data_IF_089568170049
#
_entry.id   IF_089568170049
#
_cell.length_a   1.000
_cell.length_b   1.000
_cell.length_c   1.000
_cell.angle_alpha   90.00
_cell.angle_beta   90.00
_cell.angle_gamma   90.00
#
_symmetry.space_group_name_H-M   'P 1'
#
loop_
_entity.id
_entity.type
_entity.pdbx_description
1 polymer ?
#
# COMPACT_ATOMS: atom_id res chain seq x y z
N UNK A 1 -8.21 20.09 21.86
CA UNK A 1 -7.38 19.13 22.74
C UNK A 1 -8.20 17.30 22.44
N UNK A 2 -6.92 16.26 22.28
CA UNK A 2 -7.19 15.16 22.04
C UNK A 2 -7.92 14.80 22.36
N UNK A 3 -9.26 13.98 21.47
CA UNK A 3 -10.73 13.72 22.07
C UNK A 3 -10.65 12.70 23.18
N UNK A 4 -9.70 11.99 23.46
CA UNK A 4 -9.38 10.88 24.34
C UNK A 4 -8.68 11.33 25.94
N UNK A 5 -8.39 12.44 25.98
CA UNK A 5 -6.98 12.77 26.93
C UNK A 5 -7.88 12.82 28.49
N UNK A 6 -9.51 13.12 28.20
CA UNK A 6 -9.91 12.95 30.01
C UNK A 6 -10.38 11.56 30.06
N UNK A 7 -10.69 10.76 28.73
CA UNK A 7 -10.98 9.56 29.51
C UNK A 7 -9.55 8.45 29.99
N UNK A 8 -9.00 8.64 28.83
CA UNK A 8 -7.33 8.52 29.44
C UNK A 8 -6.78 9.22 30.46
N UNK A 9 -7.04 9.81 30.89
CA UNK A 9 -6.88 10.64 32.35
C UNK A 9 -7.54 9.82 33.41
N UNK A 10 -8.87 9.51 33.18
CA UNK A 10 -9.21 8.87 34.44
C UNK A 10 -9.16 7.39 34.55
N UNK A 11 -8.31 6.92 33.58
CA UNK A 11 -8.00 5.09 33.62
C UNK A 11 -8.77 4.60 32.66
N UNK A 12 -10.12 5.28 31.87
CA UNK A 12 -10.90 4.66 31.14
C UNK A 12 -9.99 4.36 29.22
N UNK A 13 -9.30 3.99 29.47
CA UNK A 13 -8.93 3.20 28.02
C UNK A 13 -9.49 2.55 27.49
N UNK A 14 -9.93 1.41 28.43
CA UNK A 14 -10.90 0.53 27.53
C UNK A 14 -12.26 1.10 26.66
N UNK A 15 -12.71 2.49 27.13
CA UNK A 15 -13.64 3.13 26.79
C UNK A 15 -12.86 3.87 25.88
N UNK A 16 -11.84 4.69 25.84
CA UNK A 16 -11.58 5.35 24.93
C UNK A 16 -11.20 4.91 23.78
N UNK A 17 -10.65 3.48 23.42
CA UNK A 17 -10.51 2.50 22.38
C UNK A 17 -12.10 2.14 21.92
N UNK A 18 -12.79 1.24 22.63
CA UNK A 18 -14.11 1.50 22.02
C UNK A 18 -15.30 1.69 21.15
N UNK A 19 -15.25 3.11 22.54
CA UNK A 19 -16.81 3.70 21.98
C UNK A 19 -16.01 4.79 20.91
N UNK A 20 -14.64 5.60 21.37
CA UNK A 20 -13.97 6.37 20.21
C UNK A 20 -13.01 6.23 19.23
N UNK A 21 -11.68 5.21 19.34
CA UNK A 21 -10.81 4.70 18.40
C UNK A 21 -11.53 3.73 17.48
N UNK A 22 -11.77 2.73 17.85
CA UNK A 22 -12.16 1.34 17.44
C UNK A 22 -13.14 2.03 16.32
N UNK A 23 -14.18 2.50 16.70
CA UNK A 23 -15.30 2.58 15.62
C UNK A 23 -14.79 3.85 14.56
N UNK A 24 -13.53 4.76 14.58
CA UNK A 24 -13.00 5.35 13.59
C UNK A 24 -11.64 4.83 13.14
N UNK A 25 -11.63 3.98 13.40
CA UNK A 25 -10.13 2.81 13.02
C UNK A 25 -9.77 3.31 11.72
N UNK A 26 -11.00 2.59 10.71
CA UNK A 26 -11.05 3.05 9.59
C UNK A 26 -10.64 3.85 8.74
N UNK A 27 -11.09 4.96 8.95
CA UNK A 27 -10.90 6.03 8.70
C UNK A 27 -9.63 6.61 8.94
N UNK A 28 -8.52 6.04 9.72
CA UNK A 28 -7.22 6.95 10.45
C UNK A 28 -6.49 5.86 9.07
N UNK A 29 -6.64 4.44 9.17
CA UNK A 29 -5.55 3.71 8.89
C UNK A 29 -5.37 3.62 7.36
N UNK A 30 -5.77 4.41 6.40
CA UNK A 30 -5.50 4.52 4.91
C UNK A 30 -3.80 4.90 5.01
N UNK A 31 -3.79 5.89 5.17
CA UNK A 31 -1.90 6.40 4.97
C UNK A 31 -1.15 5.89 6.00
N UNK A 32 -1.57 5.28 6.92
CA UNK A 32 -0.67 4.26 8.37
C UNK A 32 -0.71 3.46 7.55
N UNK A 33 -1.46 2.87 6.67
CA UNK A 33 -1.09 1.07 6.33
C UNK A 33 -0.23 1.44 5.61
N UNK A 34 -0.58 2.45 4.22
CA UNK A 34 0.52 3.23 3.07
C UNK A 34 1.89 2.90 3.68
N UNK A 35 2.30 3.35 4.94
CA UNK A 35 3.54 2.96 5.31
C UNK A 35 4.16 1.93 5.88
N UNK A 36 3.16 1.49 6.96
CA UNK A 36 3.48 -0.14 6.67
C UNK A 36 4.05 -0.86 5.75
N UNK A 37 3.16 -0.36 4.94
CA UNK A 37 3.26 -1.67 3.48
C UNK A 37 5.01 -0.80 3.11
N UNK A 38 5.22 0.31 3.01
CA UNK A 38 6.44 1.06 2.11
C UNK A 38 7.76 -0.09 3.63
N UNK A 39 7.39 0.00 4.49
CA UNK A 39 8.56 -0.52 6.00
C UNK A 39 8.44 -2.11 5.23
N UNK A 40 7.45 -2.58 5.33
CA UNK A 40 7.68 -4.11 4.90
C UNK A 40 8.51 -4.12 4.04
N UNK A 41 8.37 -3.59 2.46
CA UNK A 41 9.13 -4.04 0.91
C UNK A 41 10.46 -3.56 1.93
N UNK A 42 11.04 -2.57 2.71
CA UNK A 42 12.09 -2.21 3.14
C UNK A 42 13.28 -3.52 3.59
N UNK A 43 12.13 -3.72 4.57
CA UNK A 43 12.50 -5.41 5.11
C UNK A 43 13.09 -5.84 4.56
N UNK A 44 12.41 -6.42 3.20
CA UNK A 44 11.88 -7.46 2.65
C UNK A 44 13.21 -7.52 1.70
N UNK A 45 13.48 -5.94 1.48
CA UNK A 45 14.97 -5.78 0.68
C UNK A 45 15.82 -6.07 1.44
N UNK A 46 16.25 -5.47 2.48
CA UNK A 46 17.18 -5.84 3.62
C UNK A 46 17.40 -7.26 3.88
N UNK A 47 16.33 -7.76 3.67
CA UNK A 47 16.62 -9.28 4.23
C UNK A 47 16.90 -10.15 2.84
N UNK A 48 16.98 -9.47 1.53
CA UNK A 48 17.23 -10.28 0.37
C UNK A 48 16.49 -11.28 -0.53
N UNK A 49 14.83 -10.64 0.41
CA UNK A 49 13.62 -11.49 -0.13
C UNK A 49 12.95 -10.74 -1.71
N UNK A 50 13.07 -9.46 -1.33
CA UNK A 50 13.02 -8.77 -2.59
C UNK A 50 14.09 -8.23 -3.22
N UNK A 51 14.22 -8.32 -4.52
CA UNK A 51 15.54 -7.97 -5.51
C UNK A 51 15.13 -7.22 -6.50
N UNK A 52 15.81 -6.00 -7.26
CA UNK A 52 17.10 -5.50 -6.49
C UNK A 52 17.30 -4.50 -5.05
N UNK A 53 18.47 -4.18 -4.96
CA UNK A 53 18.35 -3.37 -3.31
C UNK A 53 17.97 -2.02 -4.27
N UNK A 54 16.82 -1.11 -3.59
CA UNK A 54 16.49 -0.18 -4.37
C UNK A 54 17.31 1.21 -3.87
N UNK A 55 17.47 2.09 -4.36
CA UNK A 55 17.98 3.78 -3.95
C UNK A 55 17.43 4.69 -3.17
N UNK A 56 15.92 4.83 -3.45
CA UNK A 56 14.65 5.72 -2.85
C UNK A 56 13.77 4.76 -2.59
N UNK A 57 13.13 4.93 -1.66
CA UNK A 57 11.44 4.75 -1.50
C UNK A 57 10.76 5.72 -0.79
N UNK A 58 9.34 5.10 -0.94
CA UNK A 58 8.32 6.48 -0.79
C UNK A 58 7.41 6.62 -1.68
N UNK A 59 6.37 7.50 -2.02
CA UNK A 59 5.22 7.60 -2.47
C UNK A 59 5.44 8.43 -4.18
N UNK A 60 4.79 8.60 -5.44
CA UNK A 60 5.09 9.35 -6.06
C UNK A 60 3.55 9.72 -6.49
N UNK A 61 3.74 10.96 -6.77
CA UNK A 61 2.92 12.00 -7.11
C UNK A 61 3.10 12.52 -8.53
N UNK A 62 2.24 12.76 -9.47
CA UNK A 62 2.44 13.43 -10.59
C UNK A 62 1.20 13.48 -11.74
N UNK A 63 1.35 14.43 -12.64
CA UNK A 63 0.33 14.73 -13.45
C UNK A 63 -0.32 13.86 -14.53
N UNK A 64 -1.07 13.17 -14.83
CA UNK A 64 -1.50 12.36 -16.17
C UNK A 64 -2.26 13.24 -17.00
N UNK A 65 -1.65 13.58 -18.42
CA UNK A 65 -1.83 14.37 -18.97
C UNK A 65 -3.49 14.35 -19.88
N UNK A 66 -2.88 12.54 -19.85
CA UNK A 66 -4.67 12.24 -20.71
C UNK A 66 -5.69 12.54 -19.99
N UNK A 67 -5.48 12.24 -18.47
CA UNK A 67 -6.96 12.57 -17.79
C UNK A 67 -7.09 13.35 -16.85
N UNK A 68 -6.14 14.63 -17.26
CA UNK A 68 -6.14 16.13 -16.51
C UNK A 68 -6.55 15.94 -15.52
N UNK A 69 -5.57 14.98 -14.71
CA UNK A 69 -5.58 15.19 -13.05
C UNK A 69 -4.05 14.52 -12.52
N UNK A 70 -4.08 14.87 -11.16
CA UNK A 70 -2.81 14.36 -10.70
C UNK A 70 -3.17 12.51 -10.30
N UNK A 71 -1.86 12.17 -10.14
CA UNK A 71 -2.24 10.41 -10.38
C UNK A 71 -1.10 9.89 -8.90
N UNK A 72 -1.83 9.13 -8.09
CA UNK A 72 -0.77 8.69 -6.84
C UNK A 72 -0.29 7.31 -7.21
N UNK A 73 0.97 7.25 -6.54
CA UNK A 73 1.34 5.76 -6.53
C UNK A 73 1.56 5.30 -4.91
N UNK A 74 1.10 4.22 -4.50
CA UNK A 74 1.31 4.66 -2.69
C UNK A 74 2.71 4.17 -2.29
N UNK A 75 3.16 2.87 -3.14
CA UNK A 75 4.16 2.61 -2.63
C UNK A 75 5.27 2.29 -4.24
N UNK A 76 6.47 3.26 -4.03
CA UNK A 76 7.46 3.39 -4.75
C UNK A 76 8.82 2.91 -4.36
N UNK A 77 9.52 1.97 -5.07
CA UNK A 77 11.16 1.82 -4.80
C UNK A 77 11.58 1.66 -6.31
N UNK A 78 12.86 2.52 -6.07
CA UNK A 78 13.74 2.71 -7.19
C UNK A 78 14.98 2.97 -7.20
N UNK A 79 15.56 2.28 -8.51
CA UNK A 79 16.94 2.34 -8.95
C UNK A 79 17.22 2.86 -10.41
N UNK A 80 18.35 3.04 -10.83
CA UNK A 80 18.85 3.28 -12.20
C UNK A 80 17.76 2.30 -13.40
N UNK A 81 17.83 1.07 -13.19
CA UNK A 81 17.46 0.23 -13.58
C UNK A 81 16.30 -0.79 -13.52
N UNK A 82 15.51 -0.25 -11.98
CA UNK A 82 14.27 -1.11 -11.65
C UNK A 82 13.77 0.10 -10.79
N UNK A 83 12.18 -0.59 -11.17
CA UNK A 83 11.28 0.18 -10.10
C UNK A 83 10.08 -1.01 -9.85
N UNK A 84 10.01 -0.73 -8.17
CA UNK A 84 8.71 -1.89 -7.56
C UNK A 84 7.64 -0.61 -7.63
N UNK A 85 6.53 -0.95 -7.93
CA UNK A 85 4.85 -0.05 -7.55
C UNK A 85 4.06 -0.50 -6.89
N UNK A 86 3.94 0.03 -6.18
CA UNK A 86 2.33 -0.76 -5.92
C UNK A 86 0.93 -0.14 -5.34
N UNK A 87 -0.18 -1.08 -4.81
CA UNK A 87 -0.98 -0.34 -4.50
C UNK A 87 -1.62 -0.39 -2.78
N UNK A 88 -2.00 -0.15 -1.95
CA UNK A 88 -2.42 -0.34 -0.55
C UNK A 88 -4.16 -0.07 -0.72
N UNK A 89 -5.15 -1.58 0.07
CA UNK A 89 -6.41 -1.12 0.26
C UNK A 89 -6.51 -1.80 1.79
N UNK A 90 -6.78 -0.56 2.27
CA UNK A 90 -7.18 -0.96 4.06
C UNK A 90 -8.93 -0.80 3.63
N UNK A 91 -9.74 -2.05 3.53
CA UNK A 91 -11.07 -2.28 3.47
C UNK A 91 -10.92 -3.44 3.83
N UNK A 92 -12.22 -3.48 3.77
CA UNK A 92 -12.96 -4.79 4.60
C UNK A 92 -13.67 -5.84 3.36
N UNK A 93 -13.18 -5.72 1.95
CA UNK A 93 -13.43 -6.32 0.58
C UNK A 93 -12.49 -6.34 -0.15
N UNK A 94 -12.31 -7.53 -0.94
CA UNK A 94 -11.35 -8.80 -1.76
C UNK A 94 -11.38 -7.69 -2.81
N UNK A 95 -9.45 -7.35 -2.68
CA UNK A 95 -9.54 -6.80 -4.08
C UNK A 95 -9.32 -7.36 -5.47
N UNK A 96 -9.89 -6.52 -6.44
CA UNK A 96 -10.20 -7.28 -7.25
C UNK A 96 -8.85 -6.73 -8.75
N UNK A 97 -9.06 -7.40 -9.91
CA UNK A 97 -8.21 -6.99 -11.20
C UNK A 97 -7.97 -5.51 -11.56
N UNK A 98 -8.88 -4.95 -11.08
CA UNK A 98 -9.13 -3.13 -11.32
C UNK A 98 -8.23 -2.65 -10.80
N UNK A 99 -8.08 -3.22 -9.68
CA UNK A 99 -6.71 -2.19 -8.88
C UNK A 99 -4.94 -2.61 -9.78
N UNK A 100 -5.32 -3.41 -10.07
CA UNK A 100 -3.84 -3.88 -10.94
C UNK A 100 -4.20 -3.37 -12.28
N UNK A 101 -5.05 -2.74 -13.35
CA UNK A 101 -5.32 -2.77 -14.28
C UNK A 101 -5.23 -0.90 -13.81
N UNK A 102 -5.17 -0.21 -12.89
CA UNK A 102 -5.20 1.06 -12.80
C UNK A 102 -3.53 1.60 -11.98
N UNK A 103 -3.30 0.28 -11.33
CA UNK A 103 -1.65 0.66 -11.35
C UNK A 103 -0.91 0.62 -12.34
N UNK A 104 -1.32 -0.35 -13.38
CA UNK A 104 -0.68 -0.57 -15.02
C UNK A 104 -0.50 1.06 -15.41
N UNK A 105 -1.91 1.79 -15.60
CA UNK A 105 -2.12 3.03 -15.99
C UNK A 105 -1.70 3.87 -16.07
N UNK A 106 -0.43 3.98 -14.73
CA UNK A 106 -0.07 4.76 -13.81
C UNK A 106 1.71 4.40 -14.07
N UNK A 107 2.12 3.19 -14.73
CA UNK A 107 3.41 3.08 -14.53
C UNK A 107 3.98 3.34 -15.72
N UNK A 108 3.34 3.86 -16.32
CA UNK A 108 3.86 4.38 -17.87
C UNK A 108 4.20 6.19 -17.77
N UNK A 109 3.74 6.64 -16.50
CA UNK A 109 4.22 8.13 -15.90
C UNK A 109 5.41 7.60 -15.47
N UNK A 110 5.59 6.71 -14.60
CA UNK A 110 6.69 6.14 -13.68
C UNK A 110 8.09 5.90 -14.34
N UNK A 111 7.14 4.40 -14.72
CA UNK A 111 8.58 3.55 -15.52
C UNK A 111 9.87 4.30 -15.73
N UNK A 112 10.10 5.20 -16.59
CA UNK A 112 11.15 5.92 -17.58
C UNK A 112 11.82 4.59 -17.77
N UNK A 113 11.51 3.66 -18.59
CA UNK A 113 12.31 2.90 -19.18
C UNK A 113 12.79 1.55 -18.20
N UNK A 114 12.67 2.16 -17.13
CA UNK A 114 13.13 0.63 -15.66
C UNK A 114 12.25 -0.89 -15.89
N UNK A 115 13.44 -1.61 -15.53
CA UNK A 115 12.11 -3.05 -15.53
C UNK A 115 11.09 -3.07 -14.57
N UNK A 116 9.77 -3.42 -14.18
CA UNK A 116 8.69 -3.32 -13.46
C UNK A 116 8.57 -4.63 -12.87
N UNK A 117 8.11 -4.02 -10.93
CA UNK A 117 7.52 -5.62 -10.52
C UNK A 117 6.10 -4.52 -9.88
N UNK A 118 5.38 -5.41 -9.66
CA UNK A 118 3.85 -5.24 -9.10
C UNK A 118 4.09 -5.75 -7.59
N UNK A 119 3.44 -4.72 -6.76
CA UNK A 119 3.24 -5.56 -5.64
C UNK A 119 1.50 -4.82 -5.05
N UNK A 120 0.76 -5.34 -4.30
CA UNK A 120 -0.46 -5.54 -4.04
C UNK A 120 -0.97 -5.54 -2.50
N UNK A 121 -1.19 -4.69 -2.00
CA UNK A 121 -1.30 -5.28 -0.34
C UNK A 121 -2.80 -4.61 0.19
N UNK A 122 -3.50 -5.78 0.66
CA UNK A 122 -4.90 -5.91 1.06
C UNK A 122 -4.84 -6.25 2.29
N UNK A 123 -5.85 -5.47 3.03
CA UNK A 123 -6.56 -5.59 4.64
C UNK A 123 -7.23 -6.72 4.59
N UNK A 124 -7.95 -7.36 3.55
CA UNK A 124 -8.69 -8.19 3.69
C UNK A 124 -8.68 -9.65 2.86
N UNK A 125 -8.21 -9.22 1.36
CA UNK A 125 -7.34 -10.52 0.50
C UNK A 125 -7.57 -10.03 -0.81
N UNK A 126 -7.54 -10.72 -1.70
CA UNK A 126 -7.36 -10.97 -3.22
C UNK A 126 -8.40 -11.95 -3.69
N UNK A 127 -9.43 -11.31 -5.05
CA UNK A 127 -10.27 -12.02 -5.85
C UNK A 127 -9.66 -13.38 -6.40
N UNK A 128 -10.19 -14.51 -6.26
CA UNK A 128 -10.00 -15.48 -7.33
C UNK A 128 -8.88 -15.26 -9.00
N UNK A 129 -10.08 -14.31 -9.45
CA UNK A 129 -8.85 -13.39 -10.80
C UNK A 129 -8.05 -12.75 -9.99
N UNK A 130 -8.06 -11.82 -9.46
CA UNK A 130 -6.81 -11.18 -9.32
C UNK A 130 -5.26 -12.06 -8.87
N UNK A 131 -5.61 -13.37 -8.24
CA UNK A 131 -4.81 -14.25 -7.69
C UNK A 131 -4.32 -15.12 -8.92
N UNK A 132 -4.95 -15.38 -10.05
CA UNK A 132 -4.73 -16.02 -11.38
C UNK A 132 -3.70 -15.09 -11.84
N UNK A 133 -4.16 -13.86 -12.00
CA UNK A 133 -3.44 -13.06 -12.97
C UNK A 133 -2.11 -12.77 -12.36
N UNK A 134 -2.25 -12.45 -11.26
CA UNK A 134 -0.85 -12.08 -10.23
C UNK A 134 0.29 -13.74 -10.52
N UNK A 135 -0.47 -14.67 -10.52
CA UNK A 135 0.64 -15.26 -11.11
C UNK A 135 1.02 -15.74 -12.26
N UNK A 136 0.22 -14.91 -13.54
CA UNK A 136 0.55 -15.49 -14.67
C UNK A 136 1.79 -13.83 -14.79
N UNK A 137 1.48 -12.90 -14.61
CA UNK A 137 2.35 -11.84 -14.34
C UNK A 137 3.27 -11.43 -13.13
N UNK A 138 3.81 -12.23 -12.79
CA UNK A 138 4.22 -12.03 -11.45
C UNK A 138 4.34 -10.91 -10.38
N UNK A 139 2.92 -10.55 -10.18
CA UNK A 139 2.98 -9.18 -8.79
C UNK A 139 2.87 -10.42 -7.59
N UNK A 140 3.27 -9.73 -6.87
CA UNK A 140 3.47 -10.07 -5.39
C UNK A 140 2.09 -9.63 -4.68
N UNK A 141 1.68 -10.35 -4.03
CA UNK A 141 0.33 -10.40 -3.17
C UNK A 141 0.47 -10.76 -1.77
N UNK A 142 0.48 -9.28 -0.99
CA UNK A 142 0.86 -9.04 0.34
C UNK A 142 -0.76 -8.76 1.31
N UNK A 143 -0.82 -9.77 2.00
CA UNK A 143 -2.51 -9.14 3.36
C UNK A 143 -1.81 -8.98 4.46
N UNK A 144 -2.36 -7.91 5.09
CA UNK A 144 -2.10 -7.21 6.15
C UNK A 144 -0.87 -8.13 7.41
N UNK A 145 -1.95 -9.18 7.45
CA UNK A 145 -1.51 -10.41 8.37
C UNK A 145 0.40 -10.96 8.24
N UNK A 146 0.73 -10.95 7.30
CA UNK A 146 2.07 -10.98 6.36
C UNK A 146 3.09 -9.48 6.73
N UNK A 147 2.63 -8.67 7.12
CA UNK A 147 3.05 -7.39 7.14
C UNK A 147 3.87 -7.68 8.84
N UNK A 148 3.38 -7.55 9.50
CA UNK A 148 3.69 -7.87 11.16
C UNK A 148 4.46 -8.93 11.52
#
# INVERSE_FOLDING_TARGET
>A
MPSCLSLISMGMGDNAWKDVIQPGLDGYMGSTYENICLQYIQREVREGRITPTYLTYGRWWGNNPDRKREEEVDVVAVTSTHILVGECKWRNESMGTETLDVLKTRDELIRKDREIQYVLFSKYGFSDALIKLAKKEHVLLLRAEALV
#
